data_IF_099372522264
#
_entry.id   IF_099372522264
#
_cell.length_a   1.000
_cell.length_b   1.000
_cell.length_c   1.000
_cell.angle_alpha   90.00
_cell.angle_beta   90.00
_cell.angle_gamma   90.00
#
_symmetry.space_group_name_H-M   'P 1'
#
loop_
_entity.id
_entity.type
_entity.pdbx_description
1 polymer ?
#
# COMPACT_ATOMS: atom_id res chain seq x y z
N UNK A 1 11.04 -26.27 -3.60
CA UNK A 1 10.98 -26.42 -2.00
C UNK A 1 9.88 -25.06 -2.34
N UNK A 2 8.99 -24.98 -1.42
CA UNK A 2 7.67 -23.82 -1.31
C UNK A 2 8.57 -23.01 0.17
N UNK A 3 9.26 -22.01 -0.67
CA UNK A 3 9.05 -21.14 0.95
C UNK A 3 7.86 -19.98 1.05
N UNK A 4 7.55 -20.27 2.65
CA UNK A 4 6.13 -19.96 2.75
C UNK A 4 6.87 -18.51 3.17
N UNK A 5 5.66 -17.64 2.27
CA UNK A 5 5.35 -16.32 2.43
C UNK A 5 5.17 -16.19 4.02
N UNK A 6 5.55 -15.13 4.80
CA UNK A 6 5.23 -14.88 6.13
C UNK A 6 3.94 -13.76 5.98
N UNK A 7 3.24 -13.48 5.07
CA UNK A 7 2.06 -12.48 4.82
C UNK A 7 2.97 -11.08 4.95
N UNK A 8 3.81 -11.17 4.73
CA UNK A 8 4.36 -9.46 5.16
C UNK A 8 4.19 -8.52 4.02
N UNK A 9 4.15 -8.96 3.08
CA UNK A 9 4.12 -8.28 1.56
C UNK A 9 3.26 -7.00 2.12
N UNK A 10 1.84 -7.24 2.02
CA UNK A 10 0.93 -5.95 2.23
C UNK A 10 1.03 -4.86 3.18
N UNK A 11 1.69 -5.15 4.49
CA UNK A 11 2.27 -4.21 5.49
C UNK A 11 3.39 -3.58 4.89
N UNK A 12 4.13 -4.29 4.41
CA UNK A 12 5.54 -3.26 3.61
C UNK A 12 4.53 -2.75 2.56
N UNK A 13 3.84 -2.83 1.96
CA UNK A 13 3.34 -1.89 1.04
C UNK A 13 2.55 -0.84 1.40
N UNK A 14 1.85 -1.41 2.60
CA UNK A 14 1.12 0.03 3.95
C UNK A 14 2.18 1.05 4.39
N UNK A 15 3.17 0.52 4.45
CA UNK A 15 4.55 1.43 5.09
C UNK A 15 5.04 1.93 4.30
N UNK A 16 5.08 1.22 2.57
CA UNK A 16 5.76 2.43 1.46
C UNK A 16 4.61 3.43 1.13
N UNK A 17 3.46 3.02 0.81
CA UNK A 17 2.60 4.25 0.61
C UNK A 17 2.38 5.58 1.22
N UNK A 18 2.87 4.95 2.89
CA UNK A 18 2.43 5.78 3.97
C UNK A 18 3.74 6.82 3.46
N UNK A 19 4.85 6.24 3.50
CA UNK A 19 5.91 6.92 3.52
C UNK A 19 6.33 7.90 2.21
N UNK A 20 5.48 7.29 0.96
CA UNK A 20 5.51 8.12 -0.24
C UNK A 20 3.84 8.83 -0.12
N UNK A 21 3.44 9.23 1.21
CA UNK A 21 2.38 10.08 1.03
C UNK A 21 1.63 9.89 -0.19
N UNK A 22 1.07 8.75 -0.41
CA UNK A 22 0.35 7.32 -0.72
C UNK A 22 -0.17 6.75 -0.17
N UNK A 23 -1.88 6.44 -0.60
CA UNK A 23 -2.91 5.67 0.31
C UNK A 23 -2.50 4.21 -0.31
N UNK A 24 -3.02 3.10 -0.01
CA UNK A 24 -3.39 1.89 -0.60
C UNK A 24 -4.75 1.64 0.20
N UNK A 25 -5.81 0.90 -0.71
CA UNK A 25 -6.54 0.33 -0.37
C UNK A 25 -7.03 -1.36 -0.71
N UNK A 26 -7.31 -1.83 0.04
CA UNK A 26 -8.01 -3.06 -0.21
C UNK A 26 -9.49 -3.45 -0.25
N UNK A 27 -9.68 -4.78 -0.97
CA UNK A 27 -10.68 -4.90 -1.22
C UNK A 27 -11.40 -6.29 -1.63
N UNK A 28 -11.65 -7.57 -0.76
CA UNK A 28 -12.23 -8.29 -1.31
C UNK A 28 -13.37 -9.04 -1.24
N UNK A 29 -14.11 -9.81 -2.24
CA UNK A 29 -15.30 -10.84 -2.78
C UNK A 29 -15.01 -11.97 -2.64
N UNK A 30 -15.57 -12.72 -2.19
CA UNK A 30 -15.79 -14.05 -1.60
C UNK A 30 -16.47 -14.90 -3.68
N UNK A 31 -14.73 -15.67 -3.93
CA UNK A 31 -15.34 -16.32 -5.12
C UNK A 31 -15.45 -14.86 -6.68
N UNK A 32 -14.66 -13.93 -6.25
CA UNK A 32 -14.58 -12.95 -7.21
C UNK A 32 -13.18 -12.04 -6.68
N UNK A 33 -12.83 -12.42 -6.30
CA UNK A 33 -11.19 -11.76 -5.56
C UNK A 33 -10.57 -10.50 -4.87
N UNK A 34 -9.81 -10.11 -5.06
CA UNK A 34 -9.35 -8.69 -4.04
C UNK A 34 -8.40 -8.42 -5.04
N UNK A 35 -9.59 -6.76 -4.88
CA UNK A 35 -8.80 -5.48 -5.60
C UNK A 35 -8.06 -5.00 -5.00
N UNK A 36 -7.23 -4.07 -5.25
CA UNK A 36 -5.98 -3.41 -4.51
C UNK A 36 -6.14 -2.50 -5.41
N UNK A 37 -6.45 -1.26 -4.64
CA UNK A 37 -6.32 -0.36 -5.00
C UNK A 37 -5.27 1.25 -4.53
N UNK A 38 -4.22 1.68 -5.42
CA UNK A 38 -3.32 2.89 -5.06
C UNK A 38 -3.65 4.03 -5.34
N UNK A 39 -3.78 5.11 -4.43
CA UNK A 39 -3.96 6.27 -4.82
C UNK A 39 -2.88 7.27 -4.62
N UNK A 40 -3.06 7.90 -5.61
CA UNK A 40 -1.54 9.04 -5.92
C UNK A 40 -1.83 10.35 -5.58
N UNK A 41 -1.25 11.00 -4.81
CA UNK A 41 -1.32 12.78 -4.89
C UNK A 41 -1.70 13.39 -6.17
N UNK A 42 -2.30 14.45 -6.46
CA UNK A 42 -2.73 14.94 -7.71
C UNK A 42 -1.98 15.76 -7.88
N UNK A 43 -0.38 16.24 -7.21
CA UNK A 43 0.55 17.46 -7.42
C UNK A 43 1.72 16.75 -7.19
N UNK A 44 2.79 17.24 -8.07
CA UNK A 44 3.98 16.27 -8.44
C UNK A 44 4.88 16.66 -7.42
N UNK A 45 4.49 17.29 -5.90
CA UNK A 45 5.32 17.55 -4.88
C UNK A 45 4.54 17.51 -3.72
N UNK A 46 4.94 16.27 -3.01
CA UNK A 46 4.82 15.89 -1.75
C UNK A 46 6.16 16.09 -1.12
N UNK A 47 5.69 17.26 -0.33
CA UNK A 47 7.18 17.52 0.82
C UNK A 47 6.80 16.72 1.47
N UNK A 48 7.91 15.61 2.33
CA UNK A 48 8.26 15.55 3.61
C UNK A 48 8.09 16.43 4.88
N UNK A 49 7.22 17.07 5.14
CA UNK A 49 7.39 17.09 6.09
C UNK A 49 7.19 16.30 7.29
N UNK A 50 8.69 16.21 7.51
CA UNK A 50 8.43 15.47 9.18
C UNK A 50 8.01 16.28 9.97
N UNK A 51 6.95 16.28 10.56
CA UNK A 51 6.57 17.15 11.91
C UNK A 51 7.66 17.06 12.79
N UNK A 52 8.45 17.94 13.46
CA UNK A 52 8.87 17.88 14.59
C UNK A 52 7.77 18.31 15.62
#
# INVERSE_FOLDING_TARGET
>A
RFSKSTGMGLYLCEKLCSKLGMKIGIESEVNKGTRVTLIFPLSGMVTFESCL
#
